data_IF_156235973864
#
_entry.id   IF_156235973864
#
_cell.length_a   1.000
_cell.length_b   1.000
_cell.length_c   1.000
_cell.angle_alpha   90.00
_cell.angle_beta   90.00
_cell.angle_gamma   90.00
#
_symmetry.space_group_name_H-M   'P 1'
#
loop_
_entity.id
_entity.type
_entity.pdbx_description
1 polymer ?
#
# COMPACT_ATOMS: atom_id res chain seq x y z
N UNK A 1 7.11 -7.59 -22.39
CA UNK A 1 7.17 -8.79 -22.13
C UNK A 1 6.83 -9.22 -20.97
N UNK A 2 6.43 -10.12 -21.26
CA UNK A 2 6.09 -11.16 -20.13
C UNK A 2 6.90 -12.02 -19.48
N UNK A 3 7.45 -12.18 -18.68
CA UNK A 3 8.47 -13.34 -17.45
C UNK A 3 7.82 -14.32 -17.53
N UNK A 4 7.90 -14.91 -18.10
CA UNK A 4 7.93 -16.79 -18.23
C UNK A 4 9.20 -17.16 -17.03
N UNK A 5 8.73 -17.61 -15.74
CA UNK A 5 9.64 -18.69 -15.13
C UNK A 5 8.34 -19.66 -14.14
N UNK A 6 8.44 -20.93 -14.44
CA UNK A 6 8.62 -21.80 -13.24
C UNK A 6 9.47 -23.01 -13.23
N UNK A 7 10.84 -23.25 -12.49
CA UNK A 7 9.47 -24.15 -11.21
C UNK A 7 9.98 -23.62 -9.89
N UNK A 8 9.10 -23.96 -9.23
CA UNK A 8 8.63 -23.89 -7.69
C UNK A 8 8.14 -22.25 -7.75
N UNK A 9 6.81 -22.19 -7.06
CA UNK A 9 5.63 -21.36 -6.41
C UNK A 9 6.78 -19.89 -6.48
N UNK A 10 6.81 -18.90 -7.47
CA UNK A 10 7.74 -17.43 -7.34
C UNK A 10 7.09 -17.00 -6.27
N UNK A 11 8.27 -16.91 -5.17
CA UNK A 11 7.46 -16.23 -3.60
C UNK A 11 6.97 -14.76 -4.79
N UNK A 12 7.01 -13.80 -5.05
CA UNK A 12 6.13 -13.50 -5.48
C UNK A 12 5.92 -13.40 -7.09
N UNK A 13 4.58 -12.79 -7.31
CA UNK A 13 3.96 -12.79 -8.48
C UNK A 13 3.17 -11.60 -8.78
N UNK A 14 3.67 -10.37 -9.81
CA UNK A 14 2.96 -9.17 -10.84
C UNK A 14 1.88 -9.68 -11.17
N UNK A 15 0.57 -8.68 -10.81
CA UNK A 15 -0.95 -8.74 -11.26
C UNK A 15 -1.05 -7.46 -11.48
N UNK A 16 -0.45 -6.55 -13.13
CA UNK A 16 -1.04 -5.71 -13.40
C UNK A 16 -1.72 -5.17 -14.16
N UNK A 17 -2.87 -4.34 -13.50
CA UNK A 17 -3.87 -3.97 -14.51
C UNK A 17 -4.71 -3.31 -13.47
N UNK A 18 -6.67 -3.48 -13.72
CA UNK A 18 -7.55 -2.85 -12.71
C UNK A 18 -7.66 -3.59 -11.35
N UNK A 19 -7.29 -3.00 -9.79
CA UNK A 19 -7.68 -3.87 -9.14
C UNK A 19 -8.87 -4.95 -8.86
N UNK A 20 -9.86 -4.49 -9.38
CA UNK A 20 -10.94 -5.32 -9.58
C UNK A 20 -10.83 -6.56 -10.20
N UNK A 21 -10.16 -6.69 -11.38
CA UNK A 21 -9.98 -7.65 -12.76
C UNK A 21 -8.57 -8.31 -11.56
N UNK A 22 -7.68 -7.95 -10.75
CA UNK A 22 -6.75 -8.60 -10.94
C UNK A 22 -6.75 -9.05 -9.18
N UNK A 23 -7.34 -8.98 -8.51
CA UNK A 23 -7.65 -9.09 -7.33
C UNK A 23 -8.31 -10.69 -7.39
N UNK A 24 -9.28 -11.08 -7.66
CA UNK A 24 -9.76 -12.59 -7.95
C UNK A 24 -8.82 -13.15 -8.36
N UNK A 25 -8.14 -13.07 -9.59
CA UNK A 25 -6.83 -13.92 -10.32
C UNK A 25 -6.00 -14.22 -10.02
N UNK A 26 -5.70 -13.26 -8.09
CA UNK A 26 -4.30 -13.58 -7.65
C UNK A 26 -5.06 -14.77 -6.65
N UNK A 27 -6.16 -14.21 -6.62
CA UNK A 27 -7.07 -14.91 -5.02
C UNK A 27 -7.00 -16.68 -5.80
N UNK A 28 -7.79 -16.43 -6.98
CA UNK A 28 -7.41 -18.09 -7.37
C UNK A 28 -6.48 -18.69 -7.75
N UNK A 29 -4.86 -17.85 -7.91
CA UNK A 29 -3.90 -18.66 -7.83
C UNK A 29 -3.40 -18.97 -6.20
N UNK A 30 -4.44 -19.02 -5.01
CA UNK A 30 -3.86 -19.62 -3.41
C UNK A 30 -3.00 -17.87 -3.47
N UNK A 31 -2.81 -16.97 -3.55
CA UNK A 31 -1.94 -15.84 -3.47
C UNK A 31 -1.97 -15.12 -2.17
N UNK A 32 -1.60 -14.24 -1.99
CA UNK A 32 -2.16 -13.16 -0.46
C UNK A 32 -1.60 -11.56 -1.52
N UNK A 33 -2.18 -10.88 -1.08
CA UNK A 33 -1.62 -9.46 -2.19
C UNK A 33 -0.65 -9.02 -0.91
N UNK A 34 0.78 -8.27 -1.37
CA UNK A 34 1.65 -8.23 -0.38
C UNK A 34 1.10 -6.86 0.77
N UNK A 35 1.62 -7.00 1.48
CA UNK A 35 1.38 -5.62 2.28
C UNK A 35 2.15 -4.54 1.99
N UNK A 36 2.00 -3.42 2.74
CA UNK A 36 3.30 -2.25 2.56
C UNK A 36 4.26 -2.54 3.51
N UNK A 37 4.16 -3.09 4.30
CA UNK A 37 5.35 -4.18 5.04
C UNK A 37 5.51 -4.74 4.38
N UNK A 38 5.25 -5.64 4.09
CA UNK A 38 5.87 -6.63 3.07
C UNK A 38 6.86 -5.97 1.44
N UNK A 39 6.08 -4.93 1.16
CA UNK A 39 6.92 -4.10 0.39
C UNK A 39 8.13 -3.52 0.72
N UNK A 40 7.93 -2.69 2.10
CA UNK A 40 9.28 -2.59 2.69
C UNK A 40 10.38 -3.53 2.83
N UNK A 41 9.85 -4.58 2.99
CA UNK A 41 11.27 -5.60 3.34
C UNK A 41 11.31 -5.77 1.72
N UNK A 42 10.40 -6.11 0.86
CA UNK A 42 10.99 -6.36 -0.18
C UNK A 42 11.78 -5.43 -1.13
N UNK A 43 11.24 -3.97 -0.96
CA UNK A 43 12.36 -2.91 -1.26
C UNK A 43 14.04 -3.32 -0.74
N UNK A 44 13.58 -3.38 0.45
CA UNK A 44 14.98 -3.08 1.04
C UNK A 44 15.89 -4.31 0.69
N UNK A 45 15.49 -5.44 1.00
CA UNK A 45 16.25 -6.67 0.36
C UNK A 45 16.72 -6.69 -0.85
N UNK A 46 15.62 -6.35 -2.08
CA UNK A 46 16.07 -6.75 -3.55
C UNK A 46 16.30 -5.37 -3.89
N UNK A 47 15.83 -4.36 -3.39
CA UNK A 47 15.55 -3.44 -4.76
C UNK A 47 16.79 -2.52 -5.10
N UNK A 48 17.96 -3.11 -4.62
CA UNK A 48 19.32 -2.59 -5.16
C UNK A 48 19.83 -3.66 -6.83
N UNK A 49 19.20 -4.80 -5.97
CA UNK A 49 19.66 -5.83 -7.32
C UNK A 49 18.53 -5.90 -8.64
N UNK A 50 17.03 -5.23 -8.07
CA UNK A 50 15.75 -5.62 -8.84
C UNK A 50 15.20 -4.19 -8.70
N UNK A 51 15.34 -3.75 -9.75
CA UNK A 51 15.05 -1.98 -9.21
C UNK A 51 13.71 -1.83 -9.52
N UNK A 52 13.34 -2.66 -10.46
CA UNK A 52 11.70 -2.69 -10.53
C UNK A 52 10.58 -2.59 -9.29
N UNK A 53 11.43 -3.00 -8.21
CA UNK A 53 10.84 -2.96 -6.83
C UNK A 53 10.65 -1.59 -6.01
N UNK A 54 12.07 -0.46 -6.95
CA UNK A 54 12.00 1.13 -6.63
C UNK A 54 11.44 1.67 -7.48
N UNK A 55 11.10 1.41 -9.05
CA UNK A 55 11.20 1.83 -10.00
C UNK A 55 9.51 1.86 -10.90
N UNK A 56 8.72 0.78 -9.44
CA UNK A 56 7.41 0.84 -9.78
C UNK A 56 6.47 1.33 -8.89
N UNK A 57 5.42 1.57 -8.53
CA UNK A 57 4.09 1.93 -8.06
C UNK A 57 3.28 0.47 -7.71
N UNK A 58 3.38 -0.29 -6.57
CA UNK A 58 2.10 -1.48 -6.30
C UNK A 58 1.03 -1.07 -5.13
N UNK A 59 0.30 -1.64 -5.56
CA UNK A 59 -1.16 -1.31 -4.71
C UNK A 59 -1.20 -2.46 -3.98
N UNK A 60 -1.17 -2.47 -2.15
CA UNK A 60 -1.35 -3.91 -1.45
C UNK A 60 -2.12 -3.77 -1.00
N UNK A 61 -2.02 -5.13 -0.20
CA UNK A 61 -3.24 -5.62 -0.07
C UNK A 61 -4.17 -4.78 1.69
N UNK A 62 -3.23 -4.01 2.04
CA UNK A 62 -3.63 -2.76 3.59
C UNK A 62 -4.45 -1.49 2.51
N UNK A 63 -5.68 -1.88 3.30
CA UNK A 63 -6.61 -0.47 3.14
C UNK A 63 -6.57 1.00 3.73
N UNK A 64 -6.65 1.43 3.52
CA UNK A 64 -7.42 2.43 3.82
C UNK A 64 -9.18 2.77 4.08
N UNK A 65 -9.69 3.33 5.16
CA UNK A 65 -11.45 3.66 5.54
C UNK A 65 -11.32 4.49 5.49
N UNK A 66 -12.28 5.67 5.21
CA UNK A 66 -12.41 6.89 5.52
C UNK A 66 -14.22 6.78 5.68
N UNK A 67 -14.53 7.43 7.36
CA UNK A 67 -15.86 7.42 7.48
C UNK A 67 -16.38 8.89 7.01
N UNK A 68 -17.76 9.45 7.15
CA UNK A 68 -18.68 10.70 6.60
C UNK A 68 -18.20 11.73 7.25
N UNK A 69 -17.65 11.29 8.84
CA UNK A 69 -16.92 12.53 9.91
C UNK A 69 -15.86 12.82 9.51
N UNK A 70 -14.77 12.10 8.49
CA UNK A 70 -13.72 12.43 8.34
C UNK A 70 -12.57 11.97 9.07
N UNK A 71 -13.18 10.73 9.95
CA UNK A 71 -12.00 9.64 10.44
C UNK A 71 -11.78 8.83 9.44
N UNK A 72 -10.22 8.67 9.69
CA UNK A 72 -9.79 7.34 8.37
C UNK A 72 -9.30 6.30 9.50
N UNK A 73 -9.55 5.32 9.02
CA UNK A 73 -8.68 4.31 9.51
C UNK A 73 -7.89 3.09 8.73
N UNK A 74 -6.52 2.80 9.02
CA UNK A 74 -5.34 1.67 8.13
C UNK A 74 -5.90 0.47 8.82
N UNK A 75 -6.02 -0.20 7.64
CA UNK A 75 -6.87 -1.72 7.84
C UNK A 75 -5.68 -2.78 7.18
N UNK A 76 -4.57 -3.29 8.29
CA UNK A 76 -3.79 -4.33 7.82
C UNK A 76 -4.65 -5.54 7.15
N UNK A 77 -4.30 -6.42 5.90
CA UNK A 77 -4.32 -7.74 5.21
C UNK A 77 -6.18 -7.39 5.26
N UNK A 78 -6.41 -6.49 4.68
CA UNK A 78 -8.08 -6.00 4.65
C UNK A 78 -8.45 -6.91 4.10
N UNK A 79 -10.00 -7.61 4.32
CA UNK A 79 -10.40 -8.69 4.24
C UNK A 79 -11.31 -8.16 2.79
N UNK A 80 -11.68 -6.76 2.84
CA UNK A 80 -12.12 -6.51 1.81
C UNK A 80 -11.55 -5.27 0.72
N UNK A 81 -10.81 -5.82 1.00
CA UNK A 81 -9.62 -5.23 -0.60
C UNK A 81 -9.46 -6.68 -0.98
N UNK A 82 -8.74 -8.17 -0.38
CA UNK A 82 -9.32 -9.10 -1.32
C UNK A 82 -10.04 -9.85 -1.31
N UNK A 83 -11.42 -9.27 -1.02
CA UNK A 83 -12.84 -9.75 -1.67
C UNK A 83 -12.99 -8.57 -3.08
N UNK A 84 -12.05 -8.08 -3.27
CA UNK A 84 -12.74 -6.69 -4.40
C UNK A 84 -12.63 -7.60 -5.82
N UNK A 85 -13.89 -7.69 -6.30
CA UNK A 85 -13.78 -8.10 -7.82
C UNK A 85 -14.59 -7.11 -8.47
N UNK A 86 -15.35 -7.54 -9.58
CA UNK A 86 -15.99 -6.79 -10.71
C UNK A 86 -17.71 -6.37 -10.14
N UNK A 87 -18.05 -7.42 -9.18
CA UNK A 87 -19.24 -6.93 -8.78
C UNK A 87 -19.40 -5.75 -7.85
N UNK A 88 -18.04 -5.28 -6.94
CA UNK A 88 -18.10 -4.35 -5.82
C UNK A 88 -18.48 -3.46 -6.22
N UNK A 89 -19.23 -2.94 -5.27
CA UNK A 89 -20.06 -1.71 -4.77
C UNK A 89 -19.13 -0.09 -5.11
N UNK A 90 -18.97 -0.11 -5.73
CA UNK A 90 -17.94 1.29 -6.30
C UNK A 90 -18.16 2.53 -6.59
N UNK A 91 -18.18 3.37 -5.90
CA UNK A 91 -18.17 5.31 -5.96
C UNK A 91 -17.29 5.62 -6.19
N UNK A 92 -16.97 6.57 -7.35
CA UNK A 92 -15.56 7.39 -7.33
C UNK A 92 -14.50 6.65 -7.19
N UNK A 93 -14.64 5.45 -7.68
CA UNK A 93 -13.22 4.22 -7.44
C UNK A 93 -12.79 3.23 -5.94
N UNK A 94 -13.77 4.45 -5.46
CA UNK A 94 -13.52 3.66 -3.88
C UNK A 94 -14.53 2.45 -3.57
N UNK A 95 -14.63 1.29 -3.00
CA UNK A 95 -15.44 0.61 -2.15
C UNK A 95 -15.89 1.20 -1.50
N UNK A 96 -17.88 1.17 -1.61
CA UNK A 96 -18.60 1.28 -0.60
C UNK A 96 -18.77 0.64 0.19
N UNK A 97 -18.36 1.17 1.62
CA UNK A 97 -18.88 0.21 2.67
C UNK A 97 -20.49 0.03 3.10
N UNK A 98 -20.62 -1.05 3.59
CA UNK A 98 -22.08 -1.65 4.10
C UNK A 98 -22.09 -0.89 5.58
N UNK A 99 -23.27 -0.62 6.26
CA UNK A 99 -23.29 -0.12 7.63
C UNK A 99 -22.34 -0.75 8.63
N UNK A 100 -22.45 -0.33 9.63
CA UNK A 100 -21.32 -0.67 10.46
C UNK A 100 -19.85 -1.43 10.16
N UNK A 101 -19.42 -1.49 8.87
CA UNK A 101 -18.54 -1.89 8.48
C UNK A 101 -17.18 -1.12 8.59
N UNK A 102 -17.40 -0.12 8.82
CA UNK A 102 -16.30 0.48 9.25
C UNK A 102 -15.75 0.86 10.63
N UNK A 103 -17.04 0.78 11.76
CA UNK A 103 -16.88 0.59 13.11
C UNK A 103 -16.13 -0.98 13.49
N UNK A 104 -16.77 -2.12 12.77
CA UNK A 104 -16.45 -3.40 12.91
C UNK A 104 -15.16 -3.78 12.66
N UNK A 105 -14.54 -3.02 11.64
CA UNK A 105 -13.05 -3.11 11.02
C UNK A 105 -12.33 -2.44 11.77
N UNK A 106 -11.53 -3.57 12.14
CA UNK A 106 -9.82 -3.29 12.61
C UNK A 106 -8.64 -3.01 12.57
N UNK A 107 -8.13 -2.22 12.70
CA UNK A 107 -7.72 -1.35 12.42
C UNK A 107 -7.13 0.32 13.28
N UNK A 108 -5.99 1.17 13.16
CA UNK A 108 -5.76 2.02 13.80
C UNK A 108 -6.20 2.87 13.19
N UNK A 109 -7.42 4.05 14.48
CA UNK A 109 -7.99 5.17 13.88
C UNK A 109 -7.13 6.31 13.86
N UNK A 110 -7.38 7.02 12.92
CA UNK A 110 -6.88 9.02 12.89
C UNK A 110 -8.14 9.64 13.04
N UNK A 111 -8.08 10.91 13.85
CA UNK A 111 -8.57 11.92 13.36
C UNK A 111 -8.03 12.81 11.95
N UNK A 112 -8.49 13.05 10.57
CA UNK A 112 -7.76 13.68 10.10
C UNK A 112 -7.23 15.06 10.60
N UNK A 113 -8.03 15.74 11.41
CA UNK A 113 -7.65 17.05 11.92
C UNK A 113 -6.37 16.88 12.50
N UNK A 114 -5.93 16.45 13.35
CA UNK A 114 -4.45 15.88 13.97
C UNK A 114 -3.64 15.44 12.69
N UNK A 115 -3.75 14.84 11.76
CA UNK A 115 -3.06 14.59 10.34
C UNK A 115 -2.43 15.50 9.46
N UNK A 116 -3.26 17.11 9.90
CA UNK A 116 -2.96 18.13 8.76
C UNK A 116 -1.32 18.20 8.36
N UNK A 117 -0.60 18.15 9.12
CA UNK A 117 1.30 18.03 9.47
C UNK A 117 1.26 17.00 8.91
N UNK A 118 1.23 16.18 8.65
CA UNK A 118 1.82 15.03 8.24
C UNK A 118 1.25 14.26 6.44
N UNK A 119 0.13 15.48 6.31
CA UNK A 119 0.08 15.00 4.68
C UNK A 119 -0.09 15.44 3.68
N UNK A 120 -0.37 15.48 2.60
CA UNK A 120 -0.92 16.50 1.30
C UNK A 120 0.69 17.15 0.79
N UNK A 121 1.90 16.44 1.51
CA UNK A 121 2.90 16.55 0.78
C UNK A 121 4.55 16.01 1.22
N UNK A 122 5.03 16.03 0.32
CA UNK A 122 6.79 15.78 0.42
C UNK A 122 7.30 15.99 1.83
N UNK A 123 7.32 14.93 2.53
CA UNK A 123 8.30 14.68 4.03
C UNK A 123 9.58 14.86 4.17
N UNK A 124 10.32 15.53 5.02
CA UNK A 124 12.04 15.19 5.36
C UNK A 124 11.79 13.74 6.09
N UNK A 125 12.89 13.53 5.81
CA UNK A 125 13.47 12.04 6.60
C UNK A 125 12.57 11.93 8.26
N UNK A 126 13.41 13.01 8.72
CA UNK A 126 12.72 12.66 10.24
C UNK A 126 10.62 12.81 10.37
N UNK A 127 10.47 14.07 9.81
CA UNK A 127 9.00 13.57 9.57
C UNK A 127 8.27 12.60 8.79
N UNK A 128 9.48 11.68 7.99
CA UNK A 128 8.63 10.12 7.47
C UNK A 128 8.52 9.62 9.09
N UNK A 129 9.78 9.48 9.79
CA UNK A 129 10.35 8.71 10.88
C UNK A 129 9.17 8.70 12.05
N UNK A 130 8.75 10.04 11.94
CA UNK A 130 7.55 10.02 13.10
C UNK A 130 6.15 10.60 12.23
N UNK A 131 6.02 10.09 11.62
CA UNK A 131 4.65 10.01 10.64
C UNK A 131 4.01 9.20 11.20
N UNK A 132 2.44 9.02 12.15
CA UNK A 132 1.95 8.23 12.56
C UNK A 132 1.00 7.36 11.60
N UNK A 133 1.02 7.55 10.06
CA UNK A 133 0.26 6.75 9.11
C UNK A 133 1.30 6.04 8.37
N UNK A 134 2.41 6.40 8.47
CA UNK A 134 3.97 5.66 7.88
C UNK A 134 3.98 4.86 9.14
N UNK A 135 3.94 4.36 10.45
CA UNK A 135 4.28 3.85 11.50
C UNK A 135 3.06 2.74 11.59
N UNK A 136 1.97 3.27 11.68
CA UNK A 136 0.71 2.16 11.04
C UNK A 136 1.27 1.29 10.50
N UNK A 137 1.08 1.77 9.25
CA UNK A 137 1.50 1.18 7.82
C UNK A 137 2.76 0.10 8.18
N UNK A 138 3.52 0.73 8.75
CA UNK A 138 4.60 -0.23 9.18
C UNK A 138 4.47 -1.15 10.62
N UNK A 139 2.85 -1.83 10.68
CA UNK A 139 2.96 -2.15 12.19
C UNK A 139 3.50 -1.75 13.09
N UNK A 140 4.16 -0.32 13.26
CA UNK A 140 4.76 -0.23 14.70
C UNK A 140 5.67 -0.71 14.60
N UNK A 141 6.26 -1.41 13.35
CA UNK A 141 7.73 -1.61 13.68
C UNK A 141 8.73 -0.29 13.19
N UNK A 142 9.23 0.42 14.92
CA UNK A 142 9.75 1.84 14.35
C UNK A 142 11.44 0.91 13.56
N UNK A 143 11.94 0.24 13.96
CA UNK A 143 13.36 -0.22 13.26
C UNK A 143 13.23 -0.36 12.11
N UNK A 144 12.14 -1.11 11.31
CA UNK A 144 12.15 -1.10 9.91
C UNK A 144 11.50 0.18 9.25
N UNK A 145 10.52 0.98 9.57
CA UNK A 145 10.56 2.23 9.27
C UNK A 145 11.68 3.22 9.13
N UNK A 146 12.33 2.86 10.09
CA UNK A 146 13.60 3.87 10.16
C UNK A 146 14.71 3.25 8.85
N UNK A 147 14.90 2.36 9.00
CA UNK A 147 16.01 1.53 8.01
C UNK A 147 15.45 1.89 6.29
N UNK A 148 14.37 1.74 6.06
CA UNK A 148 13.22 1.64 5.06
C UNK A 148 13.39 3.28 4.55
N UNK A 149 12.96 4.58 5.86
CA UNK A 149 12.98 5.65 5.39
C UNK A 149 14.70 5.69 4.75
N UNK A 150 15.76 5.16 5.85
CA UNK A 150 17.34 6.04 5.17
C UNK A 150 17.13 5.54 3.89
N UNK A 151 16.67 4.15 3.56
CA UNK A 151 16.91 3.50 2.30
C UNK A 151 16.39 4.54 0.70
N UNK A 152 15.13 4.75 1.34
CA UNK A 152 14.59 5.28 0.15
C UNK A 152 14.99 6.69 0.08
N UNK A 153 15.48 7.47 1.35
CA UNK A 153 15.95 8.88 1.01
C UNK A 153 17.51 9.03 0.50
N UNK A 154 18.34 7.63 0.37
CA UNK A 154 19.44 7.92 0.04
C UNK A 154 19.68 7.90 -1.77
N UNK A 155 18.68 6.23 -1.83
CA UNK A 155 18.53 6.03 -2.84
C UNK A 155 17.67 7.44 -3.93
N UNK A 156 16.89 7.85 -3.23
CA UNK A 156 15.92 8.83 -4.16
C UNK A 156 17.17 10.52 -4.27
N UNK A 157 18.10 10.45 -3.28
CA UNK A 157 19.31 11.82 -3.10
C UNK A 157 20.13 11.69 -4.16
N UNK A 158 20.72 10.22 -4.69
CA UNK A 158 21.75 10.00 -5.15
C UNK A 158 20.95 9.89 -6.90
N UNK A 159 19.77 9.37 -7.07
CA UNK A 159 19.24 9.22 -7.99
C UNK A 159 18.67 10.17 -8.51
N UNK A 160 17.89 11.41 -7.90
CA UNK A 160 16.71 12.45 -8.17
C UNK A 160 16.96 13.55 -7.67
N UNK A 161 18.08 13.54 -6.82
CA UNK A 161 18.59 14.71 -5.77
C UNK A 161 17.34 15.30 -5.11
N UNK A 162 16.57 14.18 -4.25
CA UNK A 162 15.20 14.55 -3.54
C UNK A 162 15.93 14.73 -2.59
N UNK A 163 15.43 15.91 -1.17
CA UNK A 163 15.74 16.01 -0.17
C UNK A 163 14.15 15.64 0.72
N UNK A 164 12.76 15.54 -0.01
CA UNK A 164 11.78 15.38 0.48
C UNK A 164 11.29 14.70 -0.18
N UNK A 165 10.45 13.24 0.59
CA UNK A 165 10.21 12.23 -0.32
C UNK A 165 9.11 11.59 1.02
N UNK A 166 8.10 10.43 0.48
CA UNK A 166 7.53 9.84 1.12
C UNK A 166 6.13 10.40 1.75
N UNK A 167 5.57 11.28 0.91
CA UNK A 167 4.57 11.92 1.37
C UNK A 167 3.46 11.05 1.68
N UNK A 168 2.26 11.30 2.49
CA UNK A 168 1.03 10.79 2.79
C UNK A 168 0.04 11.47 2.40
N UNK A 169 -0.47 10.80 1.40
CA UNK A 169 -1.70 11.34 0.52
C UNK A 169 -3.01 10.61 0.82
N UNK A 170 -3.78 11.22 1.10
CA UNK A 170 -5.48 11.09 1.93
C UNK A 170 -6.56 11.62 0.87
N UNK A 171 -7.71 10.50 0.39
CA UNK A 171 -8.87 11.06 -0.42
C UNK A 171 -9.83 11.47 1.19
N UNK A 172 -10.50 12.74 0.56
CA UNK A 172 -11.29 13.27 1.14
C UNK A 172 -12.49 12.30 1.71
N UNK A 173 -13.24 12.66 2.89
CA UNK A 173 -14.26 12.17 3.21
C UNK A 173 -15.33 12.28 2.47
N UNK A 174 -16.17 11.11 2.04
CA UNK A 174 -17.74 10.85 1.30
C UNK A 174 -18.94 11.31 1.88
N UNK A 175 -20.35 11.41 1.20
CA UNK A 175 -21.59 11.02 1.64
C UNK A 175 -21.84 9.72 2.32
N UNK A 176 -20.85 8.68 1.81
CA UNK A 176 -20.81 7.16 2.42
C UNK A 176 -19.30 6.60 3.12
N UNK A 177 -19.23 5.82 3.90
CA UNK A 177 -17.93 5.74 4.03
C UNK A 177 -17.59 4.61 3.13
N UNK A 178 -16.45 4.61 2.75
CA UNK A 178 -15.73 4.61 2.02
C UNK A 178 -14.00 4.08 2.01
N UNK A 179 -13.51 2.37 1.04
CA UNK A 179 -12.31 2.24 1.19
C UNK A 179 -11.59 2.24 -0.04
N UNK A 180 -10.35 2.53 0.00
CA UNK A 180 -9.08 2.31 -1.11
C UNK A 180 -7.94 1.38 -0.28
N UNK A 181 -7.34 0.89 -1.24
CA UNK A 181 -5.97 0.18 -1.44
C UNK A 181 -5.18 1.25 -1.10
N UNK A 182 -4.22 1.05 -0.21
CA UNK A 182 -2.99 1.68 -0.22
C UNK A 182 -1.95 1.51 -1.16
N UNK A 183 -1.78 2.47 -1.49
CA UNK A 183 -0.62 2.22 -3.06
C UNK A 183 0.94 3.21 -2.62
N UNK A 184 1.81 2.39 -2.64
CA UNK A 184 3.27 2.97 -2.27
C UNK A 184 3.79 3.30 -4.09
N UNK A 185 4.09 4.50 -4.20
CA UNK A 185 4.51 4.83 -5.56
C UNK A 185 6.24 4.92 -6.02
N UNK A 186 6.72 4.62 -7.28
CA UNK A 186 7.97 4.34 -7.47
C UNK A 186 8.57 5.59 -6.77
N UNK A 187 10.23 5.69 -6.44
CA UNK A 187 11.12 6.61 -6.14
C UNK A 187 11.00 7.93 -7.55
N UNK A 188 11.06 7.28 -8.34
CA UNK A 188 10.89 8.71 -9.31
C UNK A 188 10.18 9.51 -8.83
N UNK A 189 8.82 9.51 -8.33
CA UNK A 189 7.81 10.04 -7.92
C UNK A 189 7.68 10.57 -6.55
N UNK A 190 8.95 10.37 -5.89
CA UNK A 190 9.43 10.87 -4.27
C UNK A 190 8.76 9.46 -3.65
N UNK A 191 8.52 7.94 -3.85
CA UNK A 191 7.86 7.16 -3.38
C UNK A 191 6.78 7.28 -1.94
N UNK A 192 5.54 8.42 -1.97
CA UNK A 192 4.67 8.52 -1.47
C UNK A 192 3.61 7.35 -1.21
N UNK A 193 3.02 7.27 -0.29
CA UNK A 193 1.91 6.32 0.24
C UNK A 193 0.72 7.23 -0.10
N UNK A 194 -0.29 6.44 -1.04
CA UNK A 194 -0.90 7.10 -1.54
C UNK A 194 -2.74 6.26 -1.03
N UNK A 195 -3.61 6.80 -0.34
CA UNK A 195 -4.61 6.20 -0.10
C UNK A 195 -5.95 7.00 -0.68
N UNK A 196 -5.48 7.21 -1.99
CA UNK A 196 -6.66 8.09 -2.56
C UNK A 196 -7.05 7.36 -4.35
N UNK A 197 -6.54 6.41 -4.65
CA UNK A 197 -6.28 5.73 -5.75
C UNK A 197 -7.68 5.12 -6.12
N UNK A 198 -8.00 4.91 -7.70
CA UNK A 198 -8.97 4.66 -7.87
C UNK A 198 -9.12 3.03 -7.89
N UNK A 199 -10.33 1.94 -7.58
CA UNK A 199 -9.74 0.41 -7.54
C UNK A 199 -10.59 -0.13 -9.13
N UNK A 200 -10.89 0.75 -10.18
CA UNK A 200 -11.80 0.26 -11.29
C UNK A 200 -10.77 0.95 -12.10
N UNK A 201 -10.50 2.50 -12.52
CA UNK A 201 -10.53 2.96 -13.38
C UNK A 201 -9.00 3.36 -14.01
N UNK A 202 -8.45 2.86 -13.35
CA UNK A 202 -6.49 2.78 -12.90
C UNK A 202 -6.16 1.76 -13.28
N UNK A 203 -5.05 1.49 -13.80
CA UNK A 203 -4.12 0.60 -13.80
C UNK A 203 -3.49 0.61 -12.77
N UNK A 204 -3.82 -0.60 -11.82
CA UNK A 204 -3.23 -0.71 -10.02
C UNK A 204 -1.85 -1.97 -10.71
N UNK A 205 -1.37 -2.12 -9.79
CA UNK A 205 0.01 -3.15 -9.58
C UNK A 205 -0.20 -3.83 -8.00
N UNK A 206 -0.99 -5.24 -7.55
CA UNK A 206 -0.60 -5.77 -6.83
C UNK A 206 0.28 -6.92 -7.43
N UNK A 207 1.33 -7.32 -5.95
CA UNK A 207 2.10 -8.27 -5.93
C UNK A 207 1.63 -9.67 -5.18
N UNK A 208 1.26 -10.50 -5.78
CA UNK A 208 0.44 -12.02 -5.11
C UNK A 208 2.08 -12.99 -4.60
N UNK A 209 2.16 -12.64 -3.02
CA UNK A 209 2.88 -14.00 -2.33
C UNK A 209 2.41 -15.13 -2.31
N UNK A 210 3.25 -15.95 -2.11
CA UNK A 210 2.53 -17.39 -2.42
C UNK A 210 2.94 -18.14 -0.21
N UNK A 211 1.71 -18.93 -0.30
CA UNK A 211 1.92 -19.30 1.06
C UNK A 211 3.27 -19.95 1.30
N UNK A 212 3.78 -20.61 0.63
CA UNK A 212 4.75 -21.12 1.02
C UNK A 212 6.46 -20.24 1.31
N UNK A 213 6.23 -18.86 0.86
CA UNK A 213 7.56 -18.02 1.07
C UNK A 213 7.13 -17.49 2.58
N UNK A 214 5.93 -17.35 3.01
CA UNK A 214 6.08 -16.64 4.43
C UNK A 214 6.38 -17.38 5.17
N UNK A 215 7.08 -19.01 5.75
CA UNK A 215 7.56 -19.45 6.11
C UNK A 215 9.38 -19.76 5.83
N UNK A 216 10.09 -19.00 4.94
CA UNK A 216 11.35 -19.01 5.50
C UNK A 216 12.00 -17.36 5.43
N UNK A 217 10.88 -16.30 6.02
CA UNK A 217 11.84 -15.02 6.44
C UNK A 217 11.95 -15.17 8.06
N UNK A 218 11.53 -16.67 8.77
CA UNK A 218 11.67 -16.76 10.31
C UNK A 218 12.57 -17.86 10.56
N UNK A 219 13.89 -17.96 9.82
CA UNK A 219 15.09 -18.91 10.02
C UNK A 219 16.09 -18.33 10.07
#
# INVERSE_FOLDING_TARGET
MSLDLNPAPQTFRDFNGRNVDQMPKLIAEGRTPLSVVGLMEARLKYGKQLPAWMDNYFDTGDGVLYHTDGRIKVVHDSPLIRGLNLESPLKDGALVLGDGVYDSAQGQEFERKKLEKYVESPLSKEQVKSNPIWRALARDNQGLLDEYTDFIFTQAKERFGYDKNMGVYLDSASDVPKLRAWCVVRLGDRSPARGWDDLALVNGRFVGVSTGGANEAKK
#
